data_IF_850000416793
#
_entry.id   IF_850000416793
#
_cell.length_a   1.000
_cell.length_b   1.000
_cell.length_c   1.000
_cell.angle_alpha   90.00
_cell.angle_beta   90.00
_cell.angle_gamma   90.00
#
_symmetry.space_group_name_H-M   'P 1'
#
loop_
_entity.id
_entity.type
_entity.pdbx_description
1 polymer ?
#
# COMPACT_ATOMS: atom_id res chain seq x y z
N UNK A 1 -6.79 17.74 -6.83
CA UNK A 1 -7.53 16.38 -6.24
C UNK A 1 -8.46 15.36 -6.81
N UNK A 2 -9.60 16.45 -7.57
CA UNK A 2 -10.36 15.41 -8.38
C UNK A 2 -9.51 14.36 -9.45
N UNK A 3 -8.73 14.75 -10.25
CA UNK A 3 -7.85 13.91 -10.92
C UNK A 3 -7.01 12.60 -10.06
N UNK A 4 -6.46 13.13 -8.90
CA UNK A 4 -5.71 11.82 -7.89
C UNK A 4 -7.20 10.91 -7.97
N UNK A 5 -8.22 11.83 -7.40
CA UNK A 5 -9.50 10.99 -7.05
C UNK A 5 -9.61 9.47 -8.20
N UNK A 6 -9.73 10.10 -9.46
CA UNK A 6 -10.40 9.41 -10.14
C UNK A 6 -9.16 8.30 -10.60
N UNK A 7 -8.06 8.86 -10.98
CA UNK A 7 -6.60 7.85 -10.69
C UNK A 7 -7.02 6.78 -9.94
N UNK A 8 -7.15 6.66 -8.88
CA UNK A 8 -7.38 6.19 -8.08
C UNK A 8 -8.33 4.89 -8.21
N UNK A 9 -9.53 5.09 -8.27
CA UNK A 9 -10.73 4.40 -8.54
C UNK A 9 -10.36 4.00 -9.99
N UNK A 10 -9.65 3.99 -10.67
CA UNK A 10 -9.37 3.73 -12.02
C UNK A 10 -8.40 2.70 -11.95
N UNK A 11 -7.28 3.28 -11.16
CA UNK A 11 -6.05 1.86 -10.23
C UNK A 11 -6.54 0.86 -9.84
N UNK A 12 -7.83 1.48 -8.49
CA UNK A 12 -8.60 -0.07 -7.68
C UNK A 12 -9.52 -0.78 -8.66
N UNK A 13 -10.23 0.02 -9.41
CA UNK A 13 -11.24 -0.93 -10.50
C UNK A 13 -10.18 -1.68 -11.12
N UNK A 14 -9.00 -2.11 -11.65
CA UNK A 14 -8.06 -2.89 -12.31
C UNK A 14 -7.23 -4.05 -11.45
N UNK A 15 -7.16 -3.57 -10.13
CA UNK A 15 -6.13 -4.34 -9.26
C UNK A 15 -6.48 -5.20 -9.08
N UNK A 16 -5.68 -6.65 -9.03
CA UNK A 16 -6.21 -8.57 -8.44
C UNK A 16 -6.66 -8.31 -7.16
N UNK A 17 -8.41 -8.40 -7.41
CA UNK A 17 -8.75 -8.46 -5.88
C UNK A 17 -8.30 -9.73 -5.20
N UNK A 18 -7.98 -10.49 -5.52
CA UNK A 18 -7.33 -11.98 -4.98
C UNK A 18 -6.07 -11.51 -4.26
N UNK A 19 -5.64 -11.11 -4.62
CA UNK A 19 -3.71 -10.47 -4.64
C UNK A 19 -3.64 -9.43 -3.11
N UNK A 20 -4.70 -8.29 -3.70
CA UNK A 20 -4.65 -7.24 -2.81
C UNK A 20 -5.70 -6.62 -2.35
N UNK A 21 -5.51 -5.77 -1.43
CA UNK A 21 -6.67 -5.17 -0.73
C UNK A 21 -7.47 -3.95 -1.47
N UNK A 22 -8.27 -4.00 -1.79
CA UNK A 22 -9.08 -2.97 -2.73
C UNK A 22 -10.48 -1.94 -2.15
N UNK A 23 -10.73 -2.75 -0.38
CA UNK A 23 -11.96 -2.06 -0.10
C UNK A 23 -11.44 -0.96 0.73
N UNK A 24 -11.61 0.58 0.42
CA UNK A 24 -11.11 1.88 0.87
C UNK A 24 -11.90 2.60 0.44
N UNK A 25 -11.90 3.49 2.07
CA UNK A 25 -12.77 4.38 1.72
C UNK A 25 -12.38 5.31 0.99
N UNK A 26 -13.23 6.16 -0.37
CA UNK A 26 -12.60 6.58 -1.38
C UNK A 26 -13.66 8.36 -0.73
N UNK A 27 -14.03 8.42 0.38
CA UNK A 27 -14.54 9.63 0.53
C UNK A 27 -13.45 10.67 1.49
N UNK A 28 -13.03 12.04 1.49
CA UNK A 28 -12.13 12.89 2.12
C UNK A 28 -10.83 12.48 1.95
N UNK A 29 -10.75 11.57 1.06
CA UNK A 29 -9.16 11.08 1.08
C UNK A 29 -8.72 11.70 -0.12
N UNK A 30 -7.18 12.43 0.50
CA UNK A 30 -6.37 13.36 -0.88
C UNK A 30 -5.87 12.55 -1.86
N UNK A 31 -5.61 11.05 -1.97
CA UNK A 31 -5.04 10.17 -2.93
C UNK A 31 -3.75 10.85 -3.53
N UNK A 32 -3.08 10.80 -2.40
CA UNK A 32 -1.83 11.33 -3.14
C UNK A 32 -0.80 10.18 -3.37
N UNK A 33 -1.17 9.03 -3.24
CA UNK A 33 -0.46 7.98 -3.61
C UNK A 33 -1.68 6.64 -3.83
N UNK A 34 -1.33 5.53 -4.44
CA UNK A 34 -1.82 4.19 -4.63
C UNK A 34 -1.22 3.20 -3.83
N UNK A 35 -2.35 3.09 -2.46
CA UNK A 35 -1.74 1.77 -1.50
C UNK A 35 -2.03 0.41 -2.58
N UNK A 36 -0.89 -0.14 -1.84
CA UNK A 36 -0.51 -1.70 -2.46
C UNK A 36 -0.80 -2.70 -1.04
N UNK A 37 -1.76 -3.46 -0.72
CA UNK A 37 -1.75 -4.46 0.39
C UNK A 37 -1.67 -5.91 0.17
N UNK A 38 -1.01 -6.43 -0.02
CA UNK A 38 -0.93 -7.66 -0.18
C UNK A 38 -1.74 -8.68 0.94
N UNK A 39 -2.56 -9.53 0.31
CA UNK A 39 -3.51 -10.21 1.13
C UNK A 39 -2.89 -11.52 1.66
N UNK A 40 -1.96 -11.78 1.54
CA UNK A 40 -0.95 -13.15 1.68
C UNK A 40 0.01 -12.99 2.68
N UNK A 41 0.01 -13.36 3.34
CA UNK A 41 1.25 -12.98 4.66
C UNK A 41 2.59 -13.89 4.43
N UNK A 42 2.86 -13.30 3.68
CA UNK A 42 4.41 -14.62 3.27
C UNK A 42 5.49 -13.49 3.45
N UNK A 43 6.53 -13.69 4.10
CA UNK A 43 7.69 -12.43 4.07
C UNK A 43 8.66 -12.61 2.72
N UNK A 44 8.73 -14.29 2.29
CA UNK A 44 9.15 -14.27 1.06
C UNK A 44 8.45 -14.22 -0.22
N UNK A 45 7.28 -14.17 -0.34
CA UNK A 45 6.27 -13.51 -1.62
C UNK A 45 6.49 -11.56 -1.45
N UNK A 46 6.72 -11.16 -0.02
CA UNK A 46 6.78 -9.87 -0.01
C UNK A 46 8.02 -9.53 -0.42
N UNK A 47 8.69 -9.83 -0.09
CA UNK A 47 10.49 -9.77 -1.00
C UNK A 47 10.13 -10.02 -1.86
N UNK A 48 9.63 -11.14 -2.55
CA UNK A 48 10.00 -11.22 -3.96
C UNK A 48 9.14 -10.35 -5.00
N UNK A 49 8.38 -9.93 -4.36
CA UNK A 49 7.49 -8.55 -4.90
C UNK A 49 8.33 -7.53 -4.85
N UNK A 50 9.13 -7.17 -3.99
CA UNK A 50 9.70 -5.76 -3.88
C UNK A 50 10.60 -6.38 -5.05
N UNK A 51 11.26 -7.29 -5.00
CA UNK A 51 12.27 -7.56 -5.88
C UNK A 51 11.72 -7.34 -7.54
N UNK A 52 10.54 -7.91 -7.54
CA UNK A 52 9.68 -7.63 -9.36
C UNK A 52 9.23 -6.41 -9.16
N UNK A 53 9.00 -5.37 -8.27
CA UNK A 53 8.70 -4.01 -8.59
C UNK A 53 10.02 -3.36 -8.69
N UNK A 54 10.92 -2.82 -8.08
CA UNK A 54 12.31 -2.62 -8.42
C UNK A 54 13.04 -3.24 -9.79
N UNK A 55 13.03 -4.21 -10.77
CA UNK A 55 12.92 -5.01 -11.89
C UNK A 55 12.71 -4.32 -12.74
N UNK A 56 11.11 -3.90 -12.95
CA UNK A 56 10.01 -3.46 -13.36
C UNK A 56 9.91 -2.13 -13.59
N UNK A 57 11.30 -1.53 -12.68
CA UNK A 57 11.35 0.16 -12.37
C UNK A 57 9.94 1.06 -11.54
N UNK A 58 9.38 0.20 -11.26
CA UNK A 58 8.48 0.62 -10.58
C UNK A 58 8.97 1.09 -8.78
N UNK A 59 9.04 2.40 -8.43
CA UNK A 59 9.72 3.26 -7.46
C UNK A 59 8.26 3.12 -6.38
N UNK A 60 8.32 2.87 -5.26
CA UNK A 60 7.14 2.30 -4.23
C UNK A 60 8.05 2.34 -2.67
N UNK A 61 7.46 2.63 -1.95
CA UNK A 61 7.52 3.04 -0.38
C UNK A 61 7.00 1.94 0.39
N UNK A 62 7.19 1.34 1.52
CA UNK A 62 6.96 0.38 2.43
C UNK A 62 5.53 1.25 3.17
N UNK A 63 4.65 0.25 3.49
CA UNK A 63 3.76 0.66 4.26
C UNK A 63 4.70 0.81 5.95
N UNK A 64 5.88 0.82 6.08
CA UNK A 64 6.24 1.36 7.53
C UNK A 64 7.41 2.14 7.31
N UNK A 65 7.45 2.91 6.04
CA UNK A 65 8.31 3.97 6.13
C UNK A 65 6.96 5.16 7.08
N UNK A 66 8.26 5.98 7.82
CA UNK A 66 7.46 6.74 8.29
C UNK A 66 6.94 5.97 9.76
N UNK A 67 7.53 4.96 10.09
CA UNK A 67 7.24 4.89 11.58
C UNK A 67 6.84 3.66 11.44
N UNK A 68 5.56 3.05 10.23
CA UNK A 68 4.25 1.84 10.03
C UNK A 68 3.57 2.54 11.56
N UNK A 69 3.79 0.77 12.08
CA UNK A 69 2.33 0.78 12.95
C UNK A 69 3.39 1.21 14.30
N UNK A 70 2.65 2.59 14.15
CA UNK A 70 2.96 3.55 15.69
C UNK A 70 2.82 2.72 16.89
N UNK A 71 2.60 1.48 17.27
CA UNK A 71 2.37 0.76 18.13
C UNK A 71 3.58 0.36 18.79
N UNK A 72 4.73 0.25 17.52
CA UNK A 72 5.82 -0.15 17.65
C UNK A 72 6.75 0.74 18.32
N UNK A 73 6.38 1.81 18.30
CA UNK A 73 7.37 2.73 18.23
C UNK A 73 7.56 3.22 20.01
N UNK A 74 8.87 3.57 20.39
CA UNK A 74 9.69 3.41 21.77
C UNK A 74 8.61 4.29 22.84
N UNK A 75 8.45 5.22 22.10
CA UNK A 75 7.74 6.28 22.68
C UNK A 75 6.42 6.13 23.48
N UNK A 76 5.91 5.69 22.96
CA UNK A 76 4.38 5.44 23.22
C UNK A 76 4.57 3.86 24.43
N UNK A 77 5.40 3.17 24.07
CA UNK A 77 5.72 2.25 25.27
C UNK A 77 5.66 2.53 26.48
N UNK A 78 6.19 3.79 26.51
CA UNK A 78 6.85 4.52 27.98
C UNK A 78 5.68 5.41 28.46
N UNK A 79 4.24 5.62 27.97
CA UNK A 79 3.15 6.43 27.98
C UNK A 79 1.73 5.30 27.90
N UNK A 80 2.00 4.87 27.37
CA UNK A 80 0.89 3.56 27.58
C UNK A 80 1.30 2.13 27.92
N UNK A 81 0.66 2.01 29.11
CA UNK A 81 0.98 0.83 30.05
C UNK A 81 0.06 0.34 29.52
N UNK A 82 0.58 -1.46 29.60
CA UNK A 82 -0.52 -2.80 28.91
C UNK A 82 -0.72 -2.67 27.75
N UNK A 83 0.12 -2.49 26.77
CA UNK A 83 0.39 -2.02 25.34
C UNK A 83 0.73 -3.44 24.59
N UNK A 84 -0.01 -3.76 23.61
CA UNK A 84 0.27 -4.92 22.74
C UNK A 84 0.42 -4.45 21.44
N UNK A 85 1.48 -4.52 20.41
CA UNK A 85 1.00 -3.65 19.33
C UNK A 85 0.48 -4.81 18.74
N UNK A 86 0.60 -6.22 18.65
CA UNK A 86 -0.22 -7.60 17.98
C UNK A 86 -1.74 -7.14 18.44
N UNK A 87 -2.02 -6.26 18.99
CA UNK A 87 -3.75 -6.22 18.92
C UNK A 87 -4.03 -5.28 18.10
N UNK A 88 -3.34 -4.49 17.08
CA UNK A 88 -3.50 -4.08 16.05
C UNK A 88 -3.61 -4.96 14.95
N UNK A 89 -4.10 -5.20 14.71
CA UNK A 89 -4.11 -6.65 13.48
C UNK A 89 -4.04 -6.04 11.74
N UNK A 90 -4.55 -5.09 11.55
CA UNK A 90 -4.62 -4.28 10.43
C UNK A 90 -3.65 -3.45 10.69
N UNK A 91 -3.41 -2.66 11.28
CA UNK A 91 -1.98 -1.66 11.18
C UNK A 91 -0.96 -2.41 11.04
N UNK A 92 -0.51 -3.99 11.90
CA UNK A 92 0.69 -4.37 11.34
C UNK A 92 0.37 -5.15 10.43
N UNK A 93 -0.61 -5.65 10.05
CA UNK A 93 -0.60 -6.49 8.29
C UNK A 93 -0.30 -5.47 7.66
N UNK A 94 -0.15 -4.14 7.20
CA UNK A 94 -0.13 -2.87 6.54
C UNK A 94 1.34 -2.52 7.12
N UNK A 95 1.90 -2.46 7.93
CA UNK A 95 3.51 -2.57 8.49
C UNK A 95 4.47 -3.63 7.71
N UNK A 96 3.82 -4.46 7.69
CA UNK A 96 5.03 -5.90 6.95
C UNK A 96 4.74 -5.90 5.69
N UNK A 97 3.55 -5.48 5.13
CA UNK A 97 3.11 -6.37 3.87
C UNK A 97 2.20 -4.83 3.09
N UNK A 98 2.24 -3.62 3.17
CA UNK A 98 1.97 -2.36 2.20
C UNK A 98 3.03 -1.80 2.05
N UNK A 99 2.72 -1.39 0.93
CA UNK A 99 3.23 -0.38 -0.26
C UNK A 99 2.80 0.62 -0.58
N UNK A 100 3.16 1.66 -0.79
CA UNK A 100 2.43 3.29 -1.45
C UNK A 100 2.89 3.13 -3.15
N UNK A 101 2.38 3.75 -3.80
CA UNK A 101 3.01 4.21 -5.24
C UNK A 101 2.78 5.58 -5.59
N UNK A 102 3.57 6.59 -5.96
CA UNK A 102 3.10 7.90 -6.19
C UNK A 102 1.57 7.80 -7.05
N UNK A 103 0.60 8.73 -7.02
CA UNK A 103 -0.31 9.25 -7.47
C UNK A 103 -0.25 10.61 -8.16
N UNK A 104 0.34 10.69 -9.59
CA UNK A 104 0.51 12.14 -9.89
C UNK A 104 -0.77 12.38 -10.85
N UNK A 105 -1.29 13.74 -11.11
CA UNK A 105 -2.58 14.13 -11.59
C UNK A 105 -2.06 14.02 -13.05
N UNK A 106 -1.03 13.66 -13.40
CA UNK A 106 -0.25 13.84 -15.00
C UNK A 106 -0.62 12.32 -15.74
N UNK A 107 -0.95 11.64 -14.52
CA UNK A 107 -0.69 10.07 -15.10
C UNK A 107 -2.24 10.04 -16.02
N UNK A 108 -1.74 9.27 -16.92
CA UNK A 108 -2.87 9.02 -17.78
C UNK A 108 -3.49 7.74 -17.42
N UNK A 109 -4.60 7.10 -18.06
CA UNK A 109 -5.35 5.92 -17.58
C UNK A 109 -4.26 4.64 -18.56
N UNK A 110 -4.10 5.21 -19.49
CA UNK A 110 -2.77 4.13 -20.45
C UNK A 110 -1.75 3.83 -19.52
N UNK A 111 -1.00 4.84 -18.69
CA UNK A 111 -0.46 4.29 -18.01
C UNK A 111 -0.39 3.73 -16.49
N UNK A 112 -1.62 4.23 -15.93
CA UNK A 112 -2.28 3.65 -14.95
C UNK A 112 -2.57 1.68 -15.33
N UNK A 113 -2.71 2.12 -16.47
CA UNK A 113 -3.50 0.54 -16.92
C UNK A 113 -2.00 -0.23 -17.18
N UNK A 114 -1.15 0.50 -17.41
CA UNK A 114 0.39 -0.81 -17.74
C UNK A 114 1.39 -0.84 -16.19
N UNK A 115 0.57 -0.22 -15.28
CA UNK A 115 1.40 -0.14 -13.89
C UNK A 115 0.61 -1.20 -13.32
N UNK A 116 -0.74 -1.32 -13.53
CA UNK A 116 -1.32 -1.99 -12.83
C UNK A 116 -1.19 -3.72 -13.59
N UNK A 117 -1.08 -3.48 -14.86
CA UNK A 117 -0.76 -4.82 -15.33
C UNK A 117 -0.11 -5.17 -15.21
N UNK A 118 1.62 -4.56 -15.12
CA UNK A 118 3.03 -5.33 -14.27
C UNK A 118 2.52 -5.60 -13.02
N UNK A 119 1.48 -4.96 -12.14
CA UNK A 119 1.79 -5.48 -10.85
C UNK A 119 0.57 -6.54 -10.95
N UNK A 120 -0.26 -6.88 -11.37
CA UNK A 120 -1.42 -8.28 -11.37
C UNK A 120 -0.58 -9.28 -11.97
N UNK A 121 0.78 -9.24 -12.53
CA UNK A 121 1.08 -10.51 -13.06
C UNK A 121 2.18 -11.06 -12.49
N UNK A 122 2.39 -10.32 -11.36
CA UNK A 122 3.12 -10.89 -10.08
C UNK A 122 3.07 -12.32 -9.60
#
# INVERSE_FOLDING_TARGET
NQKRAKNFEFFLSKLNKKKFFTDFNLVGNSNYAFPLILKEKSFLKRDGFEKYLTKNKIEFRRGNAGGGNQMRQPYLKKIIKNFNFKNFKNVEHVHHFGYYIGNFPQLSKIKISKLVNIINNY
#
